data_IF_866996722291
#
_entry.id   IF_866996722291
#
_cell.length_a   1.000
_cell.length_b   1.000
_cell.length_c   1.000
_cell.angle_alpha   90.00
_cell.angle_beta   90.00
_cell.angle_gamma   90.00
#
_symmetry.space_group_name_H-M   'P 1'
#
loop_
_entity.id
_entity.type
_entity.pdbx_description
1 polymer ?
#
# COMPACT_ATOMS: atom_id res chain seq x y z
N UNK A 1 12.58 34.45 -37.98
CA UNK A 1 11.45 33.40 -38.06
C UNK A 1 11.75 32.45 -37.34
N UNK A 2 10.91 32.09 -36.43
CA UNK A 2 11.15 30.90 -35.69
C UNK A 2 10.50 29.51 -35.95
N UNK A 3 11.54 28.67 -36.04
CA UNK A 3 11.52 27.01 -36.47
C UNK A 3 10.73 26.58 -35.26
N UNK A 4 9.50 25.91 -35.59
CA UNK A 4 8.65 24.79 -34.78
C UNK A 4 8.96 23.38 -35.24
N UNK A 5 9.51 22.56 -34.82
CA UNK A 5 9.51 20.91 -34.73
C UNK A 5 8.77 20.62 -33.96
N UNK A 6 7.73 19.45 -34.58
CA UNK A 6 6.52 19.06 -33.85
C UNK A 6 7.32 17.24 -33.89
N UNK A 7 7.63 16.40 -32.75
CA UNK A 7 7.90 14.97 -32.89
C UNK A 7 7.47 14.41 -32.24
N UNK A 8 6.08 13.39 -32.83
CA UNK A 8 5.38 12.65 -31.95
C UNK A 8 5.90 11.47 -32.12
N UNK A 9 5.98 10.58 -31.04
CA UNK A 9 6.23 9.08 -30.97
C UNK A 9 5.46 8.63 -30.17
N UNK A 10 4.67 7.48 -31.15
CA UNK A 10 3.88 6.52 -30.64
C UNK A 10 4.48 4.90 -30.20
N UNK A 11 3.88 5.07 -29.23
CA UNK A 11 4.20 3.86 -28.71
C UNK A 11 2.82 3.33 -27.39
N UNK A 12 2.26 1.97 -27.83
CA UNK A 12 0.84 1.33 -27.27
C UNK A 12 1.14 0.80 -25.85
N UNK A 13 0.30 1.93 -25.33
CA UNK A 13 -0.05 2.03 -23.94
C UNK A 13 -0.77 2.76 -23.81
N UNK A 14 -2.32 2.72 -23.23
CA UNK A 14 -3.45 3.65 -23.57
C UNK A 14 -3.11 4.84 -22.44
N UNK A 15 -2.47 5.90 -22.83
CA UNK A 15 -1.81 7.51 -22.85
C UNK A 15 -1.05 7.67 -23.39
N UNK A 16 -1.47 8.88 -24.41
CA UNK A 16 -1.14 9.72 -25.42
C UNK A 16 -0.27 10.90 -24.44
N UNK A 17 1.00 11.17 -24.36
CA UNK A 17 1.58 12.36 -24.28
C UNK A 17 2.08 13.02 -25.65
N UNK A 18 2.23 14.42 -25.39
CA UNK A 18 2.53 15.56 -26.54
C UNK A 18 3.23 16.38 -26.07
N UNK A 19 4.93 16.38 -26.70
CA UNK A 19 5.55 17.34 -26.16
C UNK A 19 6.02 18.20 -26.46
N UNK A 20 5.77 19.91 -26.75
CA UNK A 20 6.43 21.12 -27.47
C UNK A 20 7.66 21.83 -27.15
N UNK A 21 8.91 21.65 -28.04
CA UNK A 21 9.92 22.54 -27.58
C UNK A 21 9.72 23.57 -28.20
N UNK A 22 10.32 25.05 -27.52
CA UNK A 22 10.22 25.93 -28.05
C UNK A 22 11.29 26.83 -26.73
N UNK A 23 12.26 27.85 -28.56
CA UNK A 23 13.49 28.52 -27.92
C UNK A 23 13.18 29.94 -27.93
N UNK A 24 13.31 30.74 -26.98
CA UNK A 24 13.76 32.34 -27.33
C UNK A 24 14.28 32.80 -26.18
N UNK A 25 15.09 33.42 -26.60
CA UNK A 25 16.84 34.21 -26.21
C UNK A 25 17.36 33.16 -25.74
N UNK A 26 18.33 32.22 -26.31
CA UNK A 26 18.63 31.62 -25.54
C UNK A 26 18.57 30.42 -24.90
N UNK A 27 16.89 29.94 -24.38
CA UNK A 27 17.01 29.29 -23.13
C UNK A 27 15.35 28.16 -23.66
N UNK A 28 15.94 27.05 -24.00
CA UNK A 28 14.76 25.81 -24.64
C UNK A 28 13.83 25.48 -23.33
N UNK A 29 12.52 25.59 -23.28
CA UNK A 29 11.77 25.20 -22.95
C UNK A 29 10.73 24.28 -23.50
N UNK A 30 10.59 23.11 -22.80
CA UNK A 30 10.03 21.63 -22.85
C UNK A 30 8.62 21.90 -21.96
N UNK A 31 7.63 21.83 -22.84
CA UNK A 31 6.32 21.46 -22.19
C UNK A 31 5.55 20.26 -22.40
N UNK A 32 5.15 19.43 -21.94
CA UNK A 32 4.39 18.08 -22.18
C UNK A 32 3.17 18.03 -21.91
N UNK A 33 2.44 17.38 -22.27
CA UNK A 33 0.96 17.29 -21.93
C UNK A 33 0.29 15.92 -22.25
N UNK A 34 0.27 15.59 -20.66
CA UNK A 34 -0.77 14.16 -21.03
C UNK A 34 -1.88 14.13 -21.07
N UNK A 35 -2.70 13.43 -21.50
CA UNK A 35 -4.15 13.47 -21.13
C UNK A 35 -4.40 12.05 -20.99
N UNK A 36 -4.82 11.67 -19.48
CA UNK A 36 -5.46 10.46 -19.23
C UNK A 36 -6.99 11.01 -18.59
N UNK A 37 -7.85 9.77 -18.62
CA UNK A 37 -9.01 9.55 -18.91
C UNK A 37 -9.54 10.34 -17.21
N UNK A 38 -10.94 10.09 -16.90
CA UNK A 38 -11.15 11.36 -15.97
C UNK A 38 -10.92 9.65 -14.56
N UNK A 39 -10.85 10.09 -13.28
CA UNK A 39 -10.35 9.33 -12.38
C UNK A 39 -12.13 8.90 -12.03
N UNK A 40 -12.20 7.69 -12.10
CA UNK A 40 -13.51 6.83 -11.27
C UNK A 40 -13.65 7.76 -10.01
N UNK A 41 -15.31 7.81 -9.55
CA UNK A 41 -15.70 8.82 -8.65
C UNK A 41 -15.10 7.89 -7.49
N UNK A 42 -15.06 9.24 -6.26
CA UNK A 42 -14.76 9.02 -4.80
C UNK A 42 -15.46 7.97 -4.07
N UNK A 43 -15.21 6.75 -3.52
CA UNK A 43 -16.52 6.21 -2.75
C UNK A 43 -16.34 7.25 -1.23
N UNK A 44 -17.62 7.02 -1.03
CA UNK A 44 -18.22 8.05 0.18
C UNK A 44 -18.08 7.86 1.38
N UNK A 45 -16.56 7.33 1.36
CA UNK A 45 -16.73 6.77 3.26
C UNK A 45 -15.04 7.75 3.62
N UNK A 46 -15.46 8.17 5.33
CA UNK A 46 -13.88 8.51 6.29
C UNK A 46 -12.80 7.85 6.01
N UNK A 47 -11.59 8.64 4.90
CA UNK A 47 -10.66 7.62 5.65
C UNK A 47 -10.05 8.37 7.23
N UNK A 48 -10.60 7.75 8.19
CA UNK A 48 -9.95 7.94 9.13
C UNK A 48 -8.86 7.17 9.70
N UNK A 49 -7.57 7.32 9.96
CA UNK A 49 -6.58 7.01 10.49
C UNK A 49 -5.13 7.57 9.71
N UNK A 50 -4.45 8.35 10.40
CA UNK A 50 -2.86 8.55 9.64
C UNK A 50 -2.12 7.28 9.23
N UNK A 51 -2.37 7.07 8.38
CA UNK A 51 -1.53 6.52 7.18
C UNK A 51 -0.51 7.32 6.67
N UNK A 52 1.12 6.31 6.99
CA UNK A 52 2.31 7.20 6.64
C UNK A 52 1.88 6.58 4.94
N UNK A 53 2.32 7.15 4.06
CA UNK A 53 2.55 6.93 2.24
C UNK A 53 3.18 5.40 2.24
N UNK A 54 3.66 5.22 3.21
CA UNK A 54 5.08 3.52 2.83
C UNK A 54 4.37 2.22 3.38
N UNK A 55 3.33 2.56 4.13
CA UNK A 55 2.35 1.60 4.47
C UNK A 55 1.46 1.84 6.10
N UNK A 56 0.79 1.08 6.29
CA UNK A 56 0.15 1.29 7.76
C UNK A 56 0.34 0.10 8.77
N UNK A 57 0.40 0.04 9.76
CA UNK A 57 0.78 -1.48 10.30
C UNK A 57 -1.03 -0.49 11.65
N UNK A 58 -1.76 -1.79 12.14
CA UNK A 58 -2.60 -1.73 12.81
C UNK A 58 -2.62 -2.71 13.55
N UNK A 59 -2.24 -2.70 14.70
CA UNK A 59 -2.29 -3.83 15.69
C UNK A 59 -4.10 -4.22 16.02
N UNK A 60 -3.81 -5.53 16.68
CA UNK A 60 -4.70 -6.42 17.22
C UNK A 60 -5.09 -6.06 18.04
N UNK A 61 -6.64 -5.33 17.33
CA UNK A 61 -8.19 -4.77 18.72
C UNK A 61 -7.36 -3.21 18.14
N UNK A 62 -6.47 -2.67 17.62
CA UNK A 62 -6.81 -1.03 17.88
C UNK A 62 -7.72 -0.87 16.40
N UNK A 63 -8.12 -1.93 15.64
CA UNK A 63 -9.53 -1.44 14.47
C UNK A 63 -10.45 -2.09 14.71
N UNK A 64 -11.60 -1.79 14.61
CA UNK A 64 -12.84 -2.97 14.96
C UNK A 64 -12.87 -4.58 13.78
N UNK A 65 -13.95 -5.03 13.91
CA UNK A 65 -13.93 -6.29 13.12
C UNK A 65 -14.45 -5.91 11.26
N UNK A 66 -15.18 -4.83 12.03
CA UNK A 66 -16.24 -4.39 10.30
C UNK A 66 -15.01 -4.09 9.70
N UNK A 67 -14.31 -2.88 10.43
CA UNK A 67 -13.01 -1.96 9.61
C UNK A 67 -12.07 -2.95 8.88
N UNK A 68 -11.26 -4.02 9.66
CA UNK A 68 -10.75 -4.90 9.59
C UNK A 68 -11.42 -5.79 7.92
N UNK A 69 -13.04 -5.79 7.77
CA UNK A 69 -13.53 -6.64 7.16
C UNK A 69 -13.22 -6.07 5.58
N UNK A 70 -13.68 -4.17 5.49
CA UNK A 70 -13.59 -3.28 4.96
C UNK A 70 -12.41 -3.02 4.04
N UNK A 71 -11.40 -3.01 5.60
CA UNK A 71 -9.81 -3.06 4.70
C UNK A 71 -9.56 -4.43 3.91
N UNK A 72 -9.71 -5.12 4.33
CA UNK A 72 -9.11 -6.87 3.81
C UNK A 72 -10.43 -6.73 2.43
N UNK A 73 -10.78 -6.09 2.17
CA UNK A 73 -12.18 -6.41 1.32
C UNK A 73 -11.78 -5.39 0.08
N UNK A 74 -11.05 -4.35 0.46
CA UNK A 74 -10.71 -3.03 -0.17
C UNK A 74 -9.37 -3.14 -1.03
N UNK A 75 -8.74 -3.83 -0.46
CA UNK A 75 -7.25 -4.24 -1.07
C UNK A 75 -6.77 -5.28 -1.75
N UNK A 76 -8.24 -6.49 -1.83
CA UNK A 76 -8.40 -7.23 -2.17
C UNK A 76 -9.18 -6.89 -3.77
N UNK A 77 -9.84 -6.08 -3.61
CA UNK A 77 -10.03 -5.24 -4.71
C UNK A 77 -9.37 -5.06 -5.95
N UNK A 78 -8.40 -3.91 -5.52
CA UNK A 78 -7.60 -2.85 -5.67
C UNK A 78 -6.90 -3.50 -6.79
N UNK A 79 -5.23 -4.53 -6.08
CA UNK A 79 -5.09 -4.84 -6.81
C UNK A 79 -3.22 -4.13 -6.91
N UNK A 80 -3.49 -2.89 -6.19
CA UNK A 80 -2.20 -2.17 -5.67
C UNK A 80 -1.87 -2.50 -4.47
N UNK A 81 -2.70 -2.65 -3.99
CA UNK A 81 -2.53 -3.29 -2.22
C UNK A 81 -2.51 -4.10 -1.83
N UNK A 82 -1.61 -4.66 -0.54
CA UNK A 82 -1.37 -5.85 0.15
C UNK A 82 -1.65 -6.02 1.31
N UNK A 83 -2.40 -6.76 1.77
CA UNK A 83 -2.44 -6.62 3.27
C UNK A 83 -1.70 -8.43 4.11
N UNK A 84 -0.54 -8.24 4.92
CA UNK A 84 0.07 -9.17 5.71
C UNK A 84 -0.40 -9.11 6.82
N UNK A 85 -0.82 -10.24 6.97
CA UNK A 85 -1.39 -9.90 8.25
C UNK A 85 -0.20 -10.85 9.64
N UNK A 86 -0.13 -10.70 11.01
CA UNK A 86 0.21 -11.40 11.84
C UNK A 86 -0.55 -11.78 12.52
N UNK A 87 -0.58 -13.52 12.89
CA UNK A 87 -1.24 -14.08 13.56
C UNK A 87 -0.89 -15.51 14.05
N UNK A 88 -1.52 -15.76 15.41
CA UNK A 88 -1.38 -16.99 16.28
C UNK A 88 -2.13 -17.90 15.78
N UNK A 89 -0.88 -18.94 14.96
CA UNK A 89 -1.77 -20.61 14.74
C UNK A 89 -2.43 -21.03 15.29
N UNK A 90 -2.29 -20.54 16.94
CA UNK A 90 -2.93 -21.25 18.10
C UNK A 90 -4.83 -21.22 17.76
N UNK A 91 -4.58 -20.42 17.85
CA UNK A 91 -6.29 -20.30 17.02
C UNK A 91 -7.05 -21.37 15.91
N UNK A 92 -5.79 -21.48 15.00
CA UNK A 92 -6.09 -22.82 13.90
C UNK A 92 -6.21 -23.87 14.76
N UNK A 93 -5.92 -24.12 15.85
CA UNK A 93 -4.71 -25.57 16.29
C UNK A 93 -3.56 -25.74 15.43
N UNK A 94 -3.08 -25.23 14.59
CA UNK A 94 -2.28 -25.07 14.01
C UNK A 94 -0.93 -25.23 14.97
N UNK A 95 0.53 -26.53 14.17
CA UNK A 95 1.50 -26.66 15.55
C UNK A 95 1.93 -25.22 15.00
N UNK A 96 2.73 -24.51 16.42
CA UNK A 96 3.40 -23.28 16.41
C UNK A 96 2.58 -22.50 16.99
N UNK A 97 3.03 -21.30 16.69
CA UNK A 97 2.40 -19.86 17.54
C UNK A 97 2.40 -18.77 16.11
N UNK A 98 3.13 -17.46 16.19
CA UNK A 98 3.12 -16.27 15.54
C UNK A 98 3.57 -16.77 14.20
N UNK A 99 2.89 -16.46 13.54
CA UNK A 99 2.81 -16.60 12.02
C UNK A 99 2.52 -15.19 10.78
N UNK A 100 3.52 -15.22 9.97
CA UNK A 100 3.04 -13.59 8.81
C UNK A 100 2.90 -14.74 7.36
N UNK A 101 1.95 -14.14 6.63
CA UNK A 101 1.79 -14.24 5.63
C UNK A 101 0.76 -13.34 4.97
N UNK A 102 0.54 -13.30 3.59
CA UNK A 102 -0.10 -12.13 2.82
C UNK A 102 -1.64 -13.11 2.62
N UNK A 103 -2.42 -11.75 2.42
CA UNK A 103 -3.74 -12.28 2.43
C UNK A 103 -3.86 -12.37 0.67
N UNK A 104 -4.44 -13.50 0.24
CA UNK A 104 -4.30 -13.68 -1.12
C UNK A 104 -6.03 -13.77 -2.02
N UNK A 105 -7.13 -13.34 -1.11
CA UNK A 105 -8.20 -12.91 -1.73
C UNK A 105 -9.22 -13.11 -0.53
N UNK A 106 -10.42 -12.67 -0.62
CA UNK A 106 -11.51 -12.01 0.26
C UNK A 106 -12.53 -12.89 -0.43
N UNK A 107 -13.59 -14.09 0.39
CA UNK A 107 -15.10 -14.36 -0.49
C UNK A 107 -15.94 -13.45 0.50
N UNK A 108 -16.79 -12.81 0.30
CA UNK A 108 -17.51 -11.81 0.75
C UNK A 108 -18.88 -12.66 1.40
N UNK A 109 -19.20 -13.45 0.29
CA UNK A 109 -20.49 -14.82 0.63
C UNK A 109 -20.53 -15.58 1.87
N UNK A 110 -18.91 -15.85 2.15
CA UNK A 110 -18.77 -17.02 3.12
C UNK A 110 -17.72 -16.40 4.52
N UNK A 111 -17.42 -15.11 4.37
CA UNK A 111 -16.48 -14.39 5.40
C UNK A 111 -15.31 -14.65 5.46
N UNK A 112 -14.63 -15.48 4.31
CA UNK A 112 -13.62 -15.73 4.25
C UNK A 112 -12.46 -15.23 4.11
N UNK A 113 -11.05 -15.54 4.34
CA UNK A 113 -10.11 -14.85 3.38
C UNK A 113 -9.00 -16.07 3.88
N UNK A 114 -8.51 -15.97 2.10
CA UNK A 114 -7.52 -16.55 2.26
C UNK A 114 -5.96 -16.40 2.18
N UNK A 115 -5.48 -17.44 2.92
CA UNK A 115 -4.15 -16.87 3.81
C UNK A 115 -3.21 -17.27 2.74
N UNK A 116 -2.23 -17.22 2.18
CA UNK A 116 -1.11 -17.53 0.94
C UNK A 116 0.53 -17.96 2.64
N UNK A 117 -0.16 -19.16 3.24
CA UNK A 117 0.59 -19.57 3.94
C UNK A 117 2.44 -20.14 3.44
N UNK A 118 3.17 -18.94 4.05
CA UNK A 118 4.48 -19.08 3.38
C UNK A 118 5.36 -20.32 4.01
N UNK A 119 4.70 -21.06 5.14
CA UNK A 119 5.40 -22.24 5.55
C UNK A 119 5.22 -23.18 4.88
N UNK A 120 5.40 -23.74 3.70
CA UNK A 120 4.61 -24.51 2.63
C UNK A 120 5.08 -25.77 2.89
N UNK A 121 6.35 -25.98 3.54
CA UNK A 121 6.11 -27.37 4.18
C UNK A 121 5.22 -27.44 4.97
N UNK A 122 4.72 -26.88 5.42
CA UNK A 122 3.33 -27.58 6.35
C UNK A 122 2.27 -27.59 6.30
N UNK A 123 1.79 -25.97 5.30
CA UNK A 123 0.27 -26.30 4.97
C UNK A 123 0.29 -25.54 3.97
N UNK A 124 -0.51 -25.75 3.63
CA UNK A 124 -1.08 -24.85 1.94
C UNK A 124 -1.51 -23.79 2.17
N UNK A 125 -1.69 -22.57 1.34
CA UNK A 125 -2.71 -21.45 0.76
C UNK A 125 -4.05 -22.59 1.07
N UNK A 126 -4.56 -21.86 2.05
CA UNK A 126 -5.56 -22.10 2.74
C UNK A 126 -7.44 -21.24 3.61
N UNK A 127 -8.28 -21.21 3.39
CA UNK A 127 -9.38 -20.24 3.45
C UNK A 127 -9.45 -20.17 5.10
N UNK A 128 -9.82 -19.56 5.67
CA UNK A 128 -10.20 -19.21 7.22
C UNK A 128 -11.11 -18.12 7.21
N UNK A 129 -11.95 -18.36 8.25
CA UNK A 129 -13.26 -17.54 8.72
C UNK A 129 -12.48 -16.10 9.13
N UNK A 130 -13.02 -14.62 8.48
CA UNK A 130 -12.36 -13.42 8.89
C UNK A 130 -12.71 -13.42 10.15
N UNK A 131 -13.52 -13.21 11.29
CA UNK A 131 -13.81 -13.30 12.50
C UNK A 131 -12.62 -14.19 13.54
N UNK A 132 -12.08 -15.29 12.74
CA UNK A 132 -10.98 -16.06 13.72
C UNK A 132 -9.76 -15.65 13.65
N UNK A 133 -9.34 -15.26 12.04
CA UNK A 133 -8.43 -14.66 11.67
C UNK A 133 -8.56 -13.33 12.58
N UNK A 134 -9.15 -12.43 12.52
CA UNK A 134 -9.32 -11.13 13.59
C UNK A 134 -8.87 -11.29 15.02
N UNK A 135 -9.72 -12.48 15.59
CA UNK A 135 -9.37 -13.26 17.07
C UNK A 135 -7.79 -13.54 17.19
N UNK A 136 -7.37 -14.52 15.90
CA UNK A 136 -5.98 -15.00 16.11
C UNK A 136 -4.61 -13.44 16.01
N UNK A 137 -5.01 -12.40 15.50
CA UNK A 137 -4.43 -11.37 15.73
C UNK A 137 -4.17 -10.50 17.14
N UNK A 138 -5.45 -11.25 17.65
CA UNK A 138 -5.61 -10.26 18.91
C UNK A 138 -4.67 -10.83 20.22
N UNK A 139 -4.04 -11.98 19.68
CA UNK A 139 -3.19 -12.58 21.01
C UNK A 139 -2.13 -11.92 20.59
N UNK A 140 -1.19 -11.89 22.12
CA UNK A 140 -0.23 -11.10 22.12
C UNK A 140 1.25 -12.22 21.68
N UNK A 141 1.92 -11.42 21.01
CA UNK A 141 3.20 -11.66 21.24
C UNK A 141 4.41 -11.95 21.83
N UNK A 142 4.68 -12.91 22.67
CA UNK A 142 5.52 -13.35 23.55
C UNK A 142 6.93 -12.60 23.36
N UNK A 143 7.45 -12.31 22.43
CA UNK A 143 8.33 -11.53 22.50
C UNK A 143 8.46 -10.00 22.52
N UNK A 144 7.33 -9.65 22.42
CA UNK A 144 6.97 -8.07 22.51
C UNK A 144 6.25 -7.55 22.89
N UNK A 145 5.21 -8.39 23.74
CA UNK A 145 4.43 -8.60 25.13
C UNK A 145 2.97 -7.57 24.49
N UNK A 146 3.01 -7.22 22.88
CA UNK A 146 2.14 -6.34 22.70
C UNK A 146 0.91 -7.63 21.63
N UNK A 147 -0.36 -6.84 21.64
CA UNK A 147 -1.09 -8.10 20.64
C UNK A 147 -0.48 -8.10 18.83
N UNK A 148 -0.46 -8.75 18.24
CA UNK A 148 -0.21 -9.25 16.67
C UNK A 148 -1.26 -8.18 15.91
N UNK A 149 -1.23 -7.93 14.63
CA UNK A 149 -1.76 -7.43 13.56
C UNK A 149 -1.63 -7.61 12.33
N UNK A 150 -1.57 -6.96 11.51
CA UNK A 150 -1.45 -6.46 9.81
C UNK A 150 -0.89 -4.86 9.75
N UNK A 151 -0.84 -5.51 8.70
CA UNK A 151 0.11 -4.11 7.51
C UNK A 151 -0.33 -4.27 6.63
N UNK A 152 -0.63 -3.25 6.06
CA UNK A 152 -1.72 -2.84 4.85
C UNK A 152 -0.23 -1.65 3.73
N UNK A 153 0.54 -2.65 2.93
CA UNK A 153 1.10 -2.38 1.87
C UNK A 153 0.61 -1.85 0.87
N UNK A 154 1.39 -0.50 -0.10
CA UNK A 154 1.05 0.10 -1.46
C UNK A 154 2.32 0.55 -1.78
N UNK A 155 2.25 -0.17 -3.33
CA UNK A 155 3.71 0.50 -4.09
C UNK A 155 3.52 2.17 -4.33
N UNK A 156 4.50 2.92 -3.96
CA UNK A 156 4.40 3.96 -3.90
C UNK A 156 4.85 4.55 -5.30
N UNK A 157 4.26 5.36 -6.03
CA UNK A 157 4.53 5.64 -7.53
C UNK A 157 5.89 6.67 -7.25
N UNK A 158 6.65 6.02 -7.89
CA UNK A 158 7.99 6.33 -7.56
C UNK A 158 7.43 7.52 -9.32
N UNK A 159 8.17 8.44 -8.57
CA UNK A 159 7.89 9.72 -9.49
C UNK A 159 9.72 9.28 -10.43
N UNK A 160 9.30 9.67 -11.90
CA UNK A 160 10.33 9.50 -12.79
C UNK A 160 11.58 10.27 -12.29
N UNK A 161 11.66 10.84 -11.56
CA UNK A 161 12.65 11.61 -11.01
C UNK A 161 13.56 10.99 -9.64
N UNK A 162 14.55 11.27 -9.52
CA UNK A 162 15.59 10.68 -8.21
C UNK A 162 15.30 11.14 -7.32
N UNK A 163 14.61 12.00 -6.49
CA UNK A 163 14.14 12.69 -5.42
C UNK A 163 13.77 12.21 -4.83
N UNK A 164 14.09 11.64 -3.75
CA UNK A 164 13.43 11.08 -2.62
C UNK A 164 12.58 12.46 -1.85
N UNK A 165 11.40 12.02 -1.82
CA UNK A 165 10.74 13.08 -0.58
C UNK A 165 10.70 12.44 0.56
N UNK A 166 11.17 13.18 1.39
CA UNK A 166 11.53 12.56 3.21
C UNK A 166 9.99 13.29 3.99
N UNK A 167 9.49 12.37 4.17
CA UNK A 167 8.68 12.73 4.61
C UNK A 167 8.87 12.89 6.10
N UNK A 168 8.91 13.94 6.58
CA UNK A 168 9.84 14.31 8.02
C UNK A 168 8.45 14.67 8.97
N UNK A 169 7.76 13.77 9.15
CA UNK A 169 6.48 13.81 10.49
C UNK A 169 6.95 13.15 11.48
N UNK A 170 7.82 13.15 11.90
CA UNK A 170 8.26 12.75 13.55
C UNK A 170 9.29 13.70 14.15
N UNK A 171 9.11 13.93 15.21
CA UNK A 171 10.30 14.98 15.98
C UNK A 171 11.61 14.91 16.21
N UNK A 172 12.31 13.34 15.28
CA UNK A 172 13.40 13.13 15.12
C UNK A 172 14.34 14.17 14.36
N UNK A 173 14.07 14.87 13.82
CA UNK A 173 14.49 15.59 12.89
C UNK A 173 15.34 17.22 13.17
N UNK A 174 14.96 17.37 14.24
CA UNK A 174 15.77 18.37 14.99
C UNK A 174 17.74 18.50 15.02
N UNK A 175 17.46 17.00 15.24
CA UNK A 175 19.31 16.71 14.81
C UNK A 175 19.86 16.80 13.38
N UNK A 176 18.80 16.62 12.62
CA UNK A 176 19.26 16.46 11.25
C UNK A 176 19.38 17.95 10.26
N UNK A 177 18.30 18.17 11.18
CA UNK A 177 18.41 20.23 11.02
C UNK A 177 19.43 20.69 11.28
N UNK A 178 20.47 20.23 12.83
CA UNK A 178 21.04 20.73 13.30
C UNK A 178 22.77 20.42 12.16
N UNK A 179 22.59 19.19 11.44
CA UNK A 179 23.90 19.02 10.40
C UNK A 179 23.91 19.45 9.15
N UNK A 180 22.82 20.01 8.83
CA UNK A 180 22.39 20.29 7.64
C UNK A 180 22.68 21.98 7.29
N UNK A 181 22.31 22.34 8.74
CA UNK A 181 22.24 23.84 8.68
C UNK A 181 23.62 24.58 8.73
N UNK A 182 24.39 23.61 9.18
CA UNK A 182 26.41 23.78 9.10
C UNK A 182 26.93 24.83 8.57
#
# INVERSE_FOLDING_TARGET
QALSQTMNSSSTSSSSSSTSLTTKSGVITATTSLSSSPPAPPHPFPVHTSCAPDGCICEGGSVSLEEFREEVAACCASGEEHVIVSYSRRAFNQTGDGHFSPVGGYHRGRDLVLVLDVARFKYPPHWVPLPLLYQAMAYKDKVTGLPRGYLRLSAHPLLDSVLFTLDISHEGWESAERFLRG
#
